data_IF_104463234932
#
_entry.id   IF_104463234932
#
_cell.length_a   1.000
_cell.length_b   1.000
_cell.length_c   1.000
_cell.angle_alpha   90.00
_cell.angle_beta   90.00
_cell.angle_gamma   90.00
#
_symmetry.space_group_name_H-M   'P 1'
#
loop_
_entity.id
_entity.type
_entity.pdbx_description
1 polymer ?
#
# COMPACT_ATOMS: atom_id res chain seq x y z
N UNK A 1 -2.51 -14.62 -3.18
CA UNK A 1 -1.37 -13.71 -3.74
C UNK A 1 -1.20 -13.62 -1.96
N UNK A 2 0.29 -13.94 -1.61
CA UNK A 2 1.08 -14.04 -1.01
C UNK A 2 1.58 -12.75 -0.23
N UNK A 3 2.12 -12.57 0.99
CA UNK A 3 2.76 -11.51 0.79
C UNK A 3 4.32 -11.24 0.59
N UNK A 4 4.82 -12.94 -0.16
CA UNK A 4 5.59 -12.90 -0.45
C UNK A 4 5.56 -12.99 -1.90
N UNK A 5 4.74 -13.40 -2.25
CA UNK A 5 4.11 -13.10 -4.05
C UNK A 5 4.26 -11.84 -4.57
N UNK A 6 3.60 -10.49 -3.61
CA UNK A 6 3.76 -8.91 -3.91
C UNK A 6 5.24 -8.58 -3.24
N UNK A 7 6.02 -8.92 -2.52
CA UNK A 7 7.17 -8.62 -2.24
C UNK A 7 8.28 -8.96 -3.43
N UNK A 8 7.87 -9.91 -3.81
CA UNK A 8 8.88 -10.53 -5.18
C UNK A 8 8.68 -9.60 -6.44
N UNK A 9 7.60 -9.23 -6.64
CA UNK A 9 7.16 -8.49 -7.51
C UNK A 9 7.21 -7.20 -7.46
N UNK A 10 7.55 -6.22 -6.29
CA UNK A 10 7.85 -5.06 -6.06
C UNK A 10 9.01 -5.00 -6.31
N UNK A 11 10.30 -6.23 -5.51
CA UNK A 11 11.72 -6.42 -6.31
C UNK A 11 11.80 -6.22 -7.90
N UNK A 12 11.60 -7.30 -8.28
CA UNK A 12 11.62 -7.77 -9.61
C UNK A 12 11.24 -6.90 -10.79
N UNK A 13 9.95 -6.02 -10.96
CA UNK A 13 9.77 -5.36 -11.61
C UNK A 13 9.95 -3.54 -11.19
N UNK A 14 10.11 -2.82 -10.68
CA UNK A 14 9.69 -1.54 -9.67
C UNK A 14 11.50 -1.25 -9.61
N UNK A 15 12.70 -2.13 -9.33
CA UNK A 15 13.64 -1.97 -9.42
C UNK A 15 14.37 -0.64 -8.98
N UNK A 16 15.47 -0.37 -8.67
CA UNK A 16 16.21 0.52 -7.87
C UNK A 16 15.76 1.08 -6.52
N UNK A 17 15.34 -0.24 -5.50
CA UNK A 17 14.94 0.25 -4.30
C UNK A 17 15.43 -0.77 -3.58
N UNK A 18 14.51 -0.82 -2.20
CA UNK A 18 15.11 -1.91 -1.42
C UNK A 18 13.62 -2.01 -0.53
N UNK A 19 13.71 -3.20 0.22
CA UNK A 19 13.05 -3.03 1.77
C UNK A 19 13.24 -3.50 2.90
N UNK A 20 12.69 -3.24 4.23
CA UNK A 20 13.36 -3.63 5.07
C UNK A 20 11.65 -3.96 6.26
N UNK A 21 12.12 -5.23 6.92
CA UNK A 21 11.35 -5.24 7.72
C UNK A 21 11.30 -4.98 9.07
N UNK A 22 10.08 -4.83 9.52
CA UNK A 22 10.22 -3.87 11.35
C UNK A 22 9.02 -4.25 11.80
N UNK A 23 8.76 -5.18 13.32
CA UNK A 23 7.36 -5.57 13.64
C UNK A 23 7.07 -6.47 12.74
N UNK A 24 7.08 -7.36 12.42
CA UNK A 24 6.50 -7.80 11.29
C UNK A 24 5.77 -7.10 10.35
N UNK A 25 6.19 -6.14 9.80
CA UNK A 25 5.94 -5.41 8.69
C UNK A 25 6.48 -5.16 7.98
N UNK A 26 6.41 -4.84 6.58
CA UNK A 26 7.20 -4.57 5.48
C UNK A 26 7.21 -3.43 4.83
N UNK A 27 8.10 -2.62 4.62
CA UNK A 27 8.65 -1.55 3.81
C UNK A 27 8.92 -1.10 3.08
N UNK A 28 8.81 -0.73 1.67
CA UNK A 28 9.54 -0.67 0.07
C UNK A 28 9.53 0.42 -0.17
N UNK A 29 11.23 1.14 0.12
CA UNK A 29 11.71 2.42 -0.21
C UNK A 29 12.30 2.38 -1.92
N UNK A 30 12.34 3.94 -2.62
CA UNK A 30 13.06 3.97 -3.41
C UNK A 30 14.34 4.47 -3.00
N UNK A 31 15.39 4.14 -3.72
CA UNK A 31 16.92 4.22 -3.22
C UNK A 31 17.23 3.52 -2.32
N UNK A 32 18.04 4.64 -1.63
CA UNK A 32 19.01 4.38 -0.25
C UNK A 32 18.54 4.84 0.64
N UNK A 33 17.57 5.66 0.61
CA UNK A 33 16.52 6.15 1.20
C UNK A 33 15.62 6.01 2.47
N UNK A 34 15.78 5.50 3.69
CA UNK A 34 14.32 4.83 4.64
C UNK A 34 13.83 5.60 5.05
N UNK A 35 13.78 7.15 4.66
CA UNK A 35 12.80 7.75 4.94
C UNK A 35 11.20 7.55 4.76
N UNK A 36 10.68 7.17 3.73
CA UNK A 36 9.48 7.51 3.12
C UNK A 36 9.34 6.18 2.34
N UNK A 37 8.62 4.90 2.75
CA UNK A 37 7.76 4.04 2.12
C UNK A 37 6.88 4.48 0.79
N UNK A 38 6.61 3.81 -0.15
CA UNK A 38 6.17 4.38 -1.34
C UNK A 38 5.18 2.90 -0.77
N UNK A 39 5.12 2.18 -0.21
CA UNK A 39 4.23 0.27 -0.26
C UNK A 39 4.82 0.27 1.24
N UNK A 40 3.52 -0.06 2.06
CA UNK A 40 3.78 -1.23 2.94
C UNK A 40 3.24 -2.52 3.16
N UNK A 41 3.61 -3.58 3.85
CA UNK A 41 2.66 -4.24 4.05
C UNK A 41 2.47 -4.91 5.56
N UNK A 42 1.02 -4.62 5.90
CA UNK A 42 1.16 -4.34 7.52
C UNK A 42 -0.07 -5.80 8.02
N UNK A 43 1.05 -6.02 9.01
CA UNK A 43 0.27 -7.96 9.26
C UNK A 43 -0.50 -8.09 10.85
N UNK A 44 -0.18 -6.67 11.50
CA UNK A 44 -0.89 -6.85 12.76
C UNK A 44 -1.66 -5.63 13.25
N UNK A 45 -2.76 -5.78 14.36
CA UNK A 45 -3.11 -4.66 14.39
C UNK A 45 -2.20 -3.72 15.46
N UNK A 46 -2.44 -2.53 15.66
CA UNK A 46 -1.66 -1.77 16.70
C UNK A 46 -2.60 -0.48 17.36
N UNK A 47 -1.88 -0.05 18.22
CA UNK A 47 -2.83 1.21 18.72
C UNK A 47 -3.31 2.21 18.03
N UNK A 48 -2.82 2.22 17.01
CA UNK A 48 -3.11 3.45 16.28
C UNK A 48 -4.01 3.00 14.82
N UNK A 49 -3.57 2.03 14.40
CA UNK A 49 -4.37 1.39 13.08
C UNK A 49 -4.95 0.00 13.80
N UNK A 50 -6.01 0.11 13.97
CA UNK A 50 -6.87 -1.13 14.33
C UNK A 50 -8.23 -1.52 13.38
N UNK A 51 -8.38 -0.57 12.53
CA UNK A 51 -9.63 -0.88 11.72
C UNK A 51 -9.82 -2.12 10.79
N UNK A 52 -8.87 -2.48 10.33
CA UNK A 52 -8.60 -3.26 9.43
C UNK A 52 -8.54 -4.93 10.24
N UNK A 53 -9.08 -4.82 11.43
CA UNK A 53 -8.75 -6.23 12.24
C UNK A 53 -7.54 -7.16 11.33
N UNK A 54 -6.37 -6.91 11.61
CA UNK A 54 -5.50 -7.90 10.49
C UNK A 54 -4.57 -9.03 11.65
N UNK A 55 -5.32 -8.96 13.11
CA UNK A 55 -4.96 -10.04 14.00
C UNK A 55 -6.07 -11.60 13.93
N UNK A 56 -6.32 -11.57 12.52
CA UNK A 56 -6.84 -12.70 11.90
C UNK A 56 -5.55 -13.60 11.36
N UNK A 57 -5.42 -14.90 11.81
CA UNK A 57 -4.74 -15.21 10.39
C UNK A 57 -4.69 -15.88 9.33
N UNK A 58 -3.44 -15.69 8.75
CA UNK A 58 -3.16 -15.43 7.20
C UNK A 58 -4.04 -14.14 6.60
N UNK A 59 -4.12 -13.04 7.27
CA UNK A 59 -4.67 -11.63 7.15
C UNK A 59 -3.18 -10.51 7.23
N UNK A 60 -3.12 -9.81 5.97
CA UNK A 60 -2.42 -9.07 5.55
C UNK A 60 -2.56 -7.80 4.91
N UNK A 61 -2.56 -6.62 5.35
CA UNK A 61 -2.62 -5.61 4.06
C UNK A 61 -1.60 -4.59 3.37
N UNK A 62 -1.94 -4.80 2.38
CA UNK A 62 -0.94 -3.68 1.08
C UNK A 62 -1.39 -2.46 0.80
N UNK A 63 -0.74 -1.75 1.66
CA UNK A 63 -0.94 0.00 1.30
C UNK A 63 -0.05 0.59 0.32
N UNK A 64 -0.26 1.79 -0.42
CA UNK A 64 -0.04 2.21 -1.56
C UNK A 64 0.02 3.74 -1.52
N UNK A 65 0.55 4.60 -1.85
CA UNK A 65 0.95 5.56 -1.82
C UNK A 65 0.58 6.53 -3.26
N UNK A 66 -0.25 6.39 -3.84
CA UNK A 66 -0.91 6.67 -5.11
C UNK A 66 -0.80 8.46 -5.35
N UNK A 67 -1.12 9.18 -6.54
CA UNK A 67 -1.77 10.61 -6.44
C UNK A 67 -3.06 10.56 -6.41
N UNK A 68 -3.14 11.90 -5.86
CA UNK A 68 -4.31 12.55 -5.93
C UNK A 68 -5.39 12.21 -6.87
N UNK A 69 -5.15 12.14 -7.96
CA UNK A 69 -5.76 12.25 -9.20
C UNK A 69 -6.42 10.84 -9.33
N UNK A 70 -4.98 9.75 -9.04
CA UNK A 70 -5.76 8.45 -9.23
C UNK A 70 -6.72 8.00 -7.83
N UNK A 71 -6.50 8.93 -6.52
CA UNK A 71 -7.11 8.16 -5.64
C UNK A 71 -8.90 8.36 -6.40
N UNK A 72 -8.78 9.81 -6.58
CA UNK A 72 -9.96 10.51 -6.67
C UNK A 72 -11.29 9.93 -7.68
N UNK A 73 -9.88 9.74 -9.19
CA UNK A 73 -10.55 8.53 -9.91
C UNK A 73 -10.96 6.77 -9.36
N UNK A 74 -10.23 6.39 -8.10
CA UNK A 74 -10.62 5.02 -7.65
C UNK A 74 -12.01 5.29 -6.76
N UNK A 75 -12.09 6.67 -5.77
CA UNK A 75 -12.82 6.31 -4.61
C UNK A 75 -13.91 8.06 -4.90
N UNK A 76 -13.78 8.96 -5.96
CA UNK A 76 -14.28 10.28 -5.63
C UNK A 76 -13.75 11.31 -5.00
N UNK A 77 -14.00 12.38 -5.36
CA UNK A 77 -14.08 13.88 -4.33
C UNK A 77 -14.47 13.67 -3.38
N UNK A 78 -15.52 13.16 -2.98
CA UNK A 78 -15.90 13.07 -1.65
C UNK A 78 -15.50 12.66 -0.50
N UNK A 79 -15.28 12.92 0.91
CA UNK A 79 -14.30 12.34 1.66
C UNK A 79 -15.80 10.65 2.02
N UNK A 80 -14.23 9.51 1.67
CA UNK A 80 -15.26 8.21 1.86
C UNK A 80 -15.85 7.83 2.98
N UNK A 81 -17.16 7.50 3.19
CA UNK A 81 -17.82 7.28 3.95
C UNK A 81 -18.49 5.62 4.10
N UNK A 82 -18.90 5.16 5.48
CA UNK A 82 -19.15 3.58 5.53
C UNK A 82 -18.60 2.58 4.55
N UNK A 83 -17.08 2.83 4.99
CA UNK A 83 -16.27 1.73 4.36
C UNK A 83 -15.80 0.68 5.70
N UNK A 84 -16.21 -0.48 4.45
CA UNK A 84 -15.75 -1.48 5.66
C UNK A 84 -14.36 -2.07 5.51
N UNK A 85 -13.54 -1.21 6.49
CA UNK A 85 -11.72 -1.90 6.25
C UNK A 85 -11.47 -3.19 6.70
N UNK A 86 -12.70 -3.65 6.76
CA UNK A 86 -12.51 -5.21 7.40
C UNK A 86 -12.30 -6.20 6.11
N UNK A 87 -12.85 -5.82 4.87
CA UNK A 87 -13.29 -6.36 3.92
C UNK A 87 -11.91 -6.81 2.92
N UNK A 88 -12.15 -8.01 2.49
CA UNK A 88 -11.02 -8.76 1.96
C UNK A 88 -10.76 -8.86 0.53
N UNK A 89 -9.99 -8.71 -0.34
CA UNK A 89 -9.72 -8.33 -1.70
C UNK A 89 -10.68 -6.97 -2.49
N UNK A 90 -10.09 -6.31 -1.62
CA UNK A 90 -11.30 -4.78 -1.80
C UNK A 90 -10.51 -3.93 -1.94
N UNK A 91 -10.41 -3.30 -2.99
CA UNK A 91 -9.36 -1.65 -2.79
C UNK A 91 -10.24 -0.36 -2.31
N UNK A 92 -9.65 -0.22 -0.90
CA UNK A 92 -10.17 0.88 -0.38
C UNK A 92 -9.01 2.05 -0.04
N UNK A 93 -9.68 2.98 0.53
CA UNK A 93 -8.78 4.58 0.98
C UNK A 93 -8.23 3.78 2.36
N UNK A 94 -7.01 4.06 2.54
CA UNK A 94 -6.50 3.74 3.97
C UNK A 94 -7.38 4.28 4.82
N UNK A 95 -6.89 3.35 6.34
CA UNK A 95 -8.10 4.13 7.41
C UNK A 95 -7.85 5.13 7.58
N UNK A 96 -6.13 5.36 7.78
CA UNK A 96 -5.52 6.57 8.29
C UNK A 96 -5.00 7.49 7.79
N UNK A 97 -4.57 6.77 6.63
CA UNK A 97 -3.83 7.74 5.40
C UNK A 97 -4.62 8.12 3.87
N UNK A 98 -6.06 8.21 4.27
CA UNK A 98 -6.59 8.58 2.71
C UNK A 98 -6.50 9.71 2.70
N UNK A 99 -6.07 10.94 3.70
CA UNK A 99 -6.34 12.19 3.07
C UNK A 99 -4.35 12.65 3.23
N UNK A 100 -3.49 11.62 2.77
CA UNK A 100 -1.97 11.84 2.16
C UNK A 100 -2.36 11.24 0.36
N UNK A 101 -3.63 10.31 0.11
CA UNK A 101 -3.75 9.54 -0.95
C UNK A 101 -3.55 8.56 -0.98
N UNK A 102 -3.21 7.66 0.50
CA UNK A 102 -3.26 6.33 0.22
C UNK A 102 -4.24 5.47 0.41
N UNK A 103 -3.54 3.86 -0.26
CA UNK A 103 -5.11 3.16 -0.75
C UNK A 103 -5.00 1.40 -0.13
N UNK A 104 -5.00 0.72 0.04
CA UNK A 104 -5.27 -0.30 1.31
C UNK A 104 -6.12 -1.23 0.52
N UNK A 105 -5.54 -2.84 0.64
CA UNK A 105 -6.18 -3.73 0.09
C UNK A 105 -5.64 -4.90 0.73
N UNK A 106 -6.85 -5.54 1.46
CA UNK A 106 -6.26 -6.83 2.10
C UNK A 106 -6.86 -8.51 1.72
N UNK A 107 -5.12 -9.24 1.78
CA UNK A 107 -5.46 -10.23 0.70
C UNK A 107 -5.72 -10.28 -0.23
N UNK A 108 -5.29 -9.24 -1.29
CA UNK A 108 -5.52 -9.38 -2.77
C UNK A 108 -5.15 -10.40 -3.51
N UNK A 109 -6.25 -10.77 -4.04
CA UNK A 109 -6.47 -11.98 -4.95
C UNK A 109 -5.82 -11.74 -6.59
N UNK A 110 -5.26 -12.78 -7.26
CA UNK A 110 -4.57 -12.36 -8.48
C UNK A 110 -5.37 -11.12 -9.59
N UNK A 111 -6.34 -11.47 -9.53
CA UNK A 111 -7.06 -10.26 -10.46
C UNK A 111 -7.18 -8.88 -9.88
N UNK A 112 -7.66 -8.78 -8.25
CA UNK A 112 -7.14 -7.62 -7.60
C UNK A 112 -5.61 -6.90 -7.80
N UNK A 113 -5.07 -8.04 -7.46
CA UNK A 113 -3.46 -7.14 -8.21
C UNK A 113 -2.80 -7.29 -9.27
N UNK A 114 -3.68 -7.24 -10.24
CA UNK A 114 -3.79 -7.04 -11.77
C UNK A 114 -3.76 -5.18 -11.81
N UNK A 115 -4.68 -4.89 -10.66
CA UNK A 115 -5.55 -3.62 -11.13
C UNK A 115 -4.18 -2.89 -10.12
N UNK A 116 -3.61 -3.64 -9.10
CA UNK A 116 -2.74 -2.93 -7.84
C UNK A 116 -1.39 -2.48 -8.76
N UNK A 117 -0.64 -3.63 -9.45
CA UNK A 117 0.44 -3.13 -10.10
C UNK A 117 0.63 -1.74 -10.57
N UNK A 118 -0.65 -1.50 -11.40
CA UNK A 118 0.06 0.00 -11.84
C UNK A 118 -0.03 0.94 -10.77
N UNK A 119 -0.58 0.66 -9.80
CA UNK A 119 -0.87 2.03 -8.55
C UNK A 119 1.06 1.84 -7.51
N UNK A 120 1.24 0.47 -7.96
CA UNK A 120 2.61 0.47 -6.76
C UNK A 120 3.79 1.18 -8.23
N UNK A 121 3.72 1.26 -9.15
CA UNK A 121 4.62 1.95 -9.94
C UNK A 121 4.49 3.09 -9.65
N UNK A 122 3.46 3.84 -9.64
CA UNK A 122 2.58 5.00 -10.08
C UNK A 122 3.70 5.69 -8.37
N UNK A 123 3.48 4.84 -7.30
CA UNK A 123 4.01 4.97 -5.64
C UNK A 123 4.76 5.31 -6.19
N UNK A 124 6.17 4.57 -6.54
CA UNK A 124 7.29 4.28 -6.86
C UNK A 124 7.96 5.82 -7.70
N UNK A 125 7.14 5.51 -8.57
CA UNK A 125 7.30 7.28 -9.76
C UNK A 125 7.17 8.35 -9.12
N UNK A 126 6.28 8.64 -7.91
CA UNK A 126 5.72 9.57 -7.26
C UNK A 126 7.21 9.74 -6.07
N UNK A 127 8.03 8.98 -5.65
CA UNK A 127 8.75 9.14 -5.23
C UNK A 127 10.18 9.49 -5.81
N UNK A 128 9.91 8.65 -6.34
CA UNK A 128 11.74 8.91 -7.45
C UNK A 128 12.00 10.44 -7.88
N UNK A 129 10.84 11.18 -8.41
CA UNK A 129 10.69 12.60 -8.76
C UNK A 129 10.54 13.47 -7.87
N UNK A 130 9.94 12.98 -6.62
CA UNK A 130 10.74 13.56 -5.30
C UNK A 130 11.75 13.64 -5.07
N UNK A 131 12.60 12.68 -5.03
CA UNK A 131 14.30 12.58 -4.93
C UNK A 131 14.67 13.33 -6.03
N UNK A 132 14.86 12.87 -6.91
CA UNK A 132 15.35 14.51 -8.40
C UNK A 132 15.03 15.37 -7.85
N UNK A 133 13.98 16.29 -7.34
CA UNK A 133 13.69 17.52 -7.17
C UNK A 133 14.48 18.05 -6.16
N UNK A 134 15.05 17.50 -5.59
CA UNK A 134 16.28 17.72 -4.46
C UNK A 134 17.58 18.37 -4.36
#
# INVERSE_FOLDING_TARGET
MTEDDITQHIIDSLGGGHFEVADDNTFFFHGADNKFPFATIVTKDNEFDSASNLDRPGVFRLNVGVGRETFRALFGEEEPANIDYTALDRLMPHPMYAKMYWVSVINPGDKTFETVKPLLMEARNLLAARDKGK
#
